data_IF_338325188292
#
_entry.id   IF_338325188292
#
_cell.length_a   1.000
_cell.length_b   1.000
_cell.length_c   1.000
_cell.angle_alpha   90.00
_cell.angle_beta   90.00
_cell.angle_gamma   90.00
#
_symmetry.space_group_name_H-M   'P 1'
#
loop_
_entity.id
_entity.type
_entity.pdbx_description
1 polymer ?
#
# COMPACT_ATOMS: atom_id res chain seq x y z
N UNK A 1 9.66 22.75 10.94
CA UNK A 1 8.35 22.54 10.84
C UNK A 1 8.85 21.06 10.58
N UNK A 2 8.16 20.31 11.16
CA UNK A 2 8.27 18.28 11.01
C UNK A 2 6.46 18.40 10.16
N UNK A 3 6.16 18.98 8.76
CA UNK A 3 4.87 18.48 7.99
C UNK A 3 4.78 16.81 8.41
N UNK A 4 3.93 16.76 9.47
CA UNK A 4 3.41 15.15 10.26
C UNK A 4 2.83 15.03 8.54
N UNK A 5 3.10 13.37 8.01
CA UNK A 5 2.68 12.83 6.56
C UNK A 5 1.50 12.67 6.64
N UNK A 6 0.89 13.33 5.74
CA UNK A 6 -0.87 13.12 5.37
C UNK A 6 -1.16 11.80 5.08
N UNK A 7 -2.24 11.53 5.47
CA UNK A 7 -3.34 10.37 5.19
C UNK A 7 -2.66 10.01 3.77
N UNK A 8 -2.31 10.58 2.68
CA UNK A 8 -2.47 10.81 1.09
C UNK A 8 -0.71 10.32 1.08
N UNK A 9 0.18 10.80 1.83
CA UNK A 9 1.39 11.01 1.90
C UNK A 9 1.77 9.35 1.90
N UNK A 10 0.92 8.69 3.31
CA UNK A 10 1.53 7.22 3.75
C UNK A 10 0.70 6.36 2.94
N UNK A 11 -0.52 6.41 2.32
CA UNK A 11 -1.22 5.90 1.21
C UNK A 11 -0.08 5.23 -0.14
N UNK A 12 0.21 6.92 -0.30
CA UNK A 12 1.27 6.61 -1.60
C UNK A 12 2.91 5.79 -1.32
N UNK A 13 3.16 5.93 0.20
CA UNK A 13 4.10 5.01 0.87
C UNK A 13 3.59 3.81 0.74
N UNK A 14 2.43 3.25 1.19
CA UNK A 14 2.04 1.77 1.27
C UNK A 14 1.93 1.49 0.10
N UNK A 15 1.55 1.96 -1.35
CA UNK A 15 1.62 1.63 -2.74
C UNK A 15 2.83 1.41 -2.85
N UNK A 16 4.01 2.34 -3.09
CA UNK A 16 5.45 1.46 -3.01
C UNK A 16 5.97 0.65 -2.47
N UNK A 17 5.73 0.37 -1.52
CA UNK A 17 6.04 -0.89 -0.66
C UNK A 17 5.36 -1.90 -1.23
N UNK A 18 3.97 -1.96 -1.31
CA UNK A 18 3.64 -3.01 -2.16
C UNK A 18 4.43 -3.24 -3.38
N UNK A 19 4.47 -2.65 -4.67
CA UNK A 19 5.19 -2.24 -5.66
C UNK A 19 6.48 -3.44 -5.69
N UNK A 20 7.51 -2.85 -4.61
CA UNK A 20 8.70 -3.40 -4.08
C UNK A 20 8.64 -4.77 -3.71
N UNK A 21 7.35 -5.26 -2.87
CA UNK A 21 7.09 -6.57 -2.53
C UNK A 21 6.81 -7.25 -3.17
N UNK A 22 5.43 -6.86 -4.38
CA UNK A 22 5.73 -8.06 -5.62
C UNK A 22 7.13 -8.16 -6.52
N UNK A 23 7.93 -7.23 -6.79
CA UNK A 23 8.58 -7.32 -7.49
C UNK A 23 10.12 -7.91 -6.69
N UNK A 24 10.00 -8.28 -5.12
CA UNK A 24 10.86 -9.33 -4.48
C UNK A 24 10.12 -10.38 -4.89
N UNK A 25 8.80 -10.77 -4.57
CA UNK A 25 8.10 -11.96 -5.12
C UNK A 25 8.86 -12.47 -6.41
N UNK A 26 8.43 -12.13 -7.52
CA UNK A 26 8.66 -12.03 -8.58
C UNK A 26 10.78 -12.63 -8.70
N UNK A 27 11.68 -12.03 -8.29
CA UNK A 27 12.77 -12.57 -7.72
C UNK A 27 12.79 -13.45 -6.74
N UNK A 28 12.19 -13.88 -6.45
CA UNK A 28 12.27 -15.01 -5.14
C UNK A 28 12.98 -14.48 -4.00
N UNK A 29 13.29 -13.13 -3.86
CA UNK A 29 13.35 -12.63 -2.66
C UNK A 29 12.82 -12.37 -1.57
N UNK A 30 12.30 -13.55 -0.45
CA UNK A 30 11.37 -13.86 0.76
C UNK A 30 11.65 -13.10 1.37
N UNK A 31 13.11 -12.20 1.55
CA UNK A 31 13.37 -11.61 3.12
C UNK A 31 12.87 -10.11 2.53
N UNK A 32 13.19 -9.57 1.62
CA UNK A 32 13.25 -8.03 1.00
C UNK A 32 11.30 -8.26 0.66
N UNK A 33 10.75 -9.19 0.29
CA UNK A 33 9.20 -9.46 -0.11
C UNK A 33 8.45 -9.11 1.16
N UNK A 34 9.13 -10.02 2.19
CA UNK A 34 8.76 -9.42 3.86
C UNK A 34 8.56 -8.12 4.81
N UNK A 35 9.88 -7.55 4.04
CA UNK A 35 10.29 -6.76 4.80
C UNK A 35 9.09 -5.23 4.12
N UNK A 36 9.44 -5.24 2.67
CA UNK A 36 8.41 -3.93 1.79
C UNK A 36 6.68 -4.68 2.31
N UNK A 37 6.17 -5.98 2.52
CA UNK A 37 5.04 -6.11 2.71
C UNK A 37 4.81 -5.52 4.13
N UNK A 38 5.55 -5.78 5.26
CA UNK A 38 5.48 -4.92 6.50
C UNK A 38 5.43 -3.42 6.19
N UNK A 39 6.66 -2.86 5.81
CA UNK A 39 6.12 -1.60 5.64
C UNK A 39 4.60 -0.99 4.77
N UNK A 40 4.14 -1.59 3.92
CA UNK A 40 3.26 -1.15 3.46
C UNK A 40 2.03 -1.30 4.20
N UNK A 41 2.64 -2.48 5.37
CA UNK A 41 0.64 -2.74 6.28
C UNK A 41 0.58 -1.39 6.91
N UNK A 42 2.43 -1.07 7.73
CA UNK A 42 2.32 0.12 8.60
C UNK A 42 1.81 1.77 8.00
N UNK A 43 2.28 1.47 6.70
CA UNK A 43 1.96 2.74 5.95
C UNK A 43 0.18 2.95 6.00
N UNK A 44 -0.46 1.88 5.50
CA UNK A 44 -1.87 1.78 5.06
C UNK A 44 -2.74 1.85 6.13
N UNK A 45 -1.61 1.11 7.80
CA UNK A 45 -2.90 1.53 8.91
C UNK A 45 -2.45 2.68 9.58
N UNK A 46 -1.71 3.64 9.01
CA UNK A 46 -1.09 5.08 9.15
C UNK A 46 -2.29 5.84 8.60
N UNK A 47 -2.27 5.57 7.30
CA UNK A 47 -3.49 6.53 6.49
C UNK A 47 -5.16 6.12 7.20
N UNK A 48 -5.07 4.45 7.53
CA UNK A 48 -6.68 4.23 8.81
C UNK A 48 -6.90 4.92 9.55
N UNK A 49 -5.79 5.38 10.63
CA UNK A 49 -5.82 5.73 11.64
C UNK A 49 -5.47 7.75 11.04
N UNK A 50 -5.63 7.96 10.57
CA UNK A 50 -5.85 9.41 9.94
C UNK A 50 -6.84 9.74 10.22
N UNK A 51 -7.82 10.47 11.29
CA UNK A 51 -9.54 10.91 11.15
C UNK A 51 -9.22 11.97 9.85
N UNK A 52 -9.04 11.74 9.01
CA UNK A 52 -8.60 13.24 7.99
C UNK A 52 -8.77 12.72 6.78
N UNK A 53 -8.46 11.09 7.25
CA UNK A 53 -8.75 10.18 5.42
C UNK A 53 -9.44 10.51 4.84
N UNK A 54 -9.86 10.61 3.77
CA UNK A 54 -11.20 10.85 2.58
C UNK A 54 -11.72 9.24 2.89
N UNK A 55 -12.53 8.95 2.10
CA UNK A 55 -13.35 7.66 2.47
C UNK A 55 -13.07 6.60 1.34
N UNK A 56 -12.74 7.44 -0.10
CA UNK A 56 -11.99 6.58 -0.93
C UNK A 56 -10.33 6.12 -0.56
N UNK A 57 -9.49 7.39 -0.02
CA UNK A 57 -8.17 7.03 1.06
C UNK A 57 -8.46 5.92 1.84
N UNK A 58 -9.34 5.82 2.74
CA UNK A 58 -9.80 4.58 3.39
C UNK A 58 -9.69 3.27 2.39
N UNK A 59 -10.35 3.05 1.46
CA UNK A 59 -10.82 1.97 0.81
C UNK A 59 -9.41 1.48 0.49
N UNK A 60 -9.23 2.29 -0.21
CA UNK A 60 -7.12 1.74 -0.91
C UNK A 60 -6.38 1.44 0.45
N UNK A 61 -6.51 2.20 1.31
CA UNK A 61 -5.56 1.54 2.57
C UNK A 61 -5.92 0.77 2.58
N UNK A 62 -7.47 -0.07 3.02
CA UNK A 62 -7.56 -1.16 3.14
C UNK A 62 -7.43 -2.60 2.16
N UNK A 63 -7.06 -1.79 0.86
CA UNK A 63 -6.80 -2.73 -0.39
C UNK A 63 -5.41 -2.95 0.07
N UNK A 64 -4.61 -2.17 0.46
CA UNK A 64 -3.16 -2.32 0.24
C UNK A 64 -2.51 -3.10 1.54
N UNK A 65 -3.68 -3.06 2.83
CA UNK A 65 -3.29 -3.54 3.61
C UNK A 65 -4.05 -4.90 3.65
N UNK A 66 -4.73 -5.56 2.85
CA UNK A 66 -4.87 -6.84 2.83
C UNK A 66 -3.78 -7.00 1.68
N UNK A 67 -3.57 -6.81 0.72
CA UNK A 67 -2.38 -6.91 -0.41
C UNK A 67 -1.25 -7.29 0.34
N UNK A 68 -0.64 -6.14 1.39
CA UNK A 68 0.29 -6.80 2.11
C UNK A 68 0.62 -7.76 2.92
N UNK A 69 -0.81 -8.08 3.80
CA UNK A 69 -0.51 -9.53 4.46
C UNK A 69 -0.57 -11.04 3.30
N UNK A 70 -1.24 -10.70 2.39
CA UNK A 70 -1.02 -11.43 1.52
C UNK A 70 0.51 -11.96 0.89
N UNK A 71 1.48 -10.72 0.62
CA UNK A 71 2.48 -10.69 0.45
C UNK A 71 3.74 -11.03 1.54
N UNK A 72 3.36 -10.56 2.58
CA UNK A 72 4.07 -11.54 3.97
C UNK A 72 4.27 -12.96 4.16
N UNK A 73 2.79 -13.45 3.54
CA UNK A 73 2.93 -14.86 3.50
C UNK A 73 2.04 -15.44 4.95
N UNK A 74 0.92 -13.93 4.89
CA UNK A 74 -0.24 -13.67 5.91
C UNK A 74 -1.58 -13.56 5.82
N UNK A 75 -1.78 -14.31 4.64
CA UNK A 75 -3.34 -14.26 3.76
C UNK A 75 -4.07 -14.64 5.01
N UNK A 76 -4.30 -15.10 6.07
CA UNK A 76 -5.41 -15.64 6.68
C UNK A 76 -5.31 -14.89 8.52
N UNK A 77 -4.03 -13.59 8.25
CA UNK A 77 -3.65 -12.94 9.89
C UNK A 77 -4.76 -11.51 9.69
N UNK A 78 -5.15 -11.63 10.79
CA UNK A 78 -6.09 -10.04 11.31
C UNK A 78 -7.00 -9.77 10.04
N UNK A 79 -8.26 -10.09 9.89
CA UNK A 79 -9.13 -9.38 9.24
C UNK A 79 -9.79 -9.14 8.01
N UNK A 80 -8.45 -9.96 6.83
CA UNK A 80 -8.49 -9.62 5.43
C UNK A 80 -9.40 -10.29 5.32
N UNK A 81 -9.87 -10.90 5.74
CA UNK A 81 -10.96 -11.87 5.28
C UNK A 81 -12.49 -10.97 5.23
N UNK A 82 -12.68 -9.86 6.22
CA UNK A 82 -13.59 -9.00 7.05
C UNK A 82 -13.21 -7.90 5.78
N UNK A 83 -11.88 -7.47 4.75
CA UNK A 83 -12.18 -6.58 3.94
C UNK A 83 -13.05 -6.26 3.05
N UNK A 84 -14.42 -6.12 2.63
CA UNK A 84 -15.28 -6.21 2.05
C UNK A 84 -14.93 -5.52 0.79
N UNK A 85 -13.74 -4.94 0.12
CA UNK A 85 -13.44 -4.13 -0.59
C UNK A 85 -14.55 -3.78 -1.84
N UNK A 86 -15.03 -4.29 -2.40
CA UNK A 86 -15.98 -4.77 -3.15
C UNK A 86 -17.24 -3.90 -2.81
N UNK A 87 -17.78 -4.37 -1.31
CA UNK A 87 -18.93 -3.37 -0.66
C UNK A 87 -18.99 -1.92 -0.42
N UNK A 88 -17.74 -1.95 0.13
CA UNK A 88 -17.27 -0.36 0.35
C UNK A 88 -16.39 0.37 -1.08
N UNK A 89 -16.74 -0.15 -1.59
CA UNK A 89 -16.53 0.32 -3.31
C UNK A 89 -17.90 0.67 -3.56
N UNK A 90 -18.84 0.44 -3.39
CA UNK A 90 -20.25 0.12 -3.66
C UNK A 90 -20.74 1.15 -3.14
N UNK A 91 -20.14 1.59 -1.74
CA UNK A 91 -20.39 2.84 -1.12
C UNK A 91 -20.43 4.11 -1.37
N UNK A 92 -19.08 3.79 -2.29
CA UNK A 92 -18.98 5.38 -2.68
C UNK A 92 -19.67 5.75 -4.13
N UNK A 93 -19.31 7.52 -4.29
CA UNK A 93 -19.81 8.00 -5.13
C UNK A 93 -19.49 7.19 -6.17
N UNK A 94 -19.48 7.50 -7.64
CA UNK A 94 -19.12 7.71 -8.89
C UNK A 94 -18.07 8.09 -9.28
N UNK A 95 -18.00 9.28 -8.98
CA UNK A 95 -16.45 9.97 -8.59
C UNK A 95 -15.33 9.31 -7.94
N UNK A 96 -15.66 8.94 -6.74
CA UNK A 96 -15.07 8.45 -5.81
C UNK A 96 -14.73 7.24 -6.13
N UNK A 97 -15.20 6.30 -7.23
CA UNK A 97 -14.99 4.77 -7.60
C UNK A 97 -13.94 5.52 -8.79
N UNK A 98 -14.30 6.45 -9.42
CA UNK A 98 -13.46 6.48 -10.44
C UNK A 98 -11.67 7.00 -10.39
N UNK A 99 -11.71 8.13 -9.16
CA UNK A 99 -10.89 8.43 -8.28
C UNK A 99 -10.07 6.94 -7.74
N UNK A 100 -10.54 6.24 -7.53
CA UNK A 100 -10.07 5.15 -6.64
C UNK A 100 -9.46 4.02 -7.65
N UNK A 101 -10.20 3.47 -8.94
CA UNK A 101 -9.92 2.93 -10.03
C UNK A 101 -8.88 3.49 -10.74
N UNK A 102 -8.58 4.88 -10.65
CA UNK A 102 -7.41 5.84 -11.95
C UNK A 102 -6.29 5.45 -10.63
N UNK A 103 -6.32 5.41 -9.21
CA UNK A 103 -5.01 6.02 -8.15
C UNK A 103 -5.10 3.99 -7.90
N UNK A 104 -5.75 3.24 -8.33
CA UNK A 104 -5.45 1.45 -8.47
C UNK A 104 -5.03 0.95 -9.88
N UNK A 105 -5.24 1.84 -10.71
CA UNK A 105 -5.01 1.17 -12.32
C UNK A 105 -3.51 2.20 -12.19
N UNK A 106 -3.01 3.28 -11.93
CA UNK A 106 -1.57 3.88 -12.04
C UNK A 106 -0.76 2.17 -11.38
N UNK A 107 -1.11 1.71 -10.72
CA UNK A 107 -0.38 0.21 -9.96
C UNK A 107 0.45 -0.46 -11.19
N UNK A 108 -0.87 -0.55 -12.96
CA UNK A 108 0.10 -0.98 -13.87
C UNK A 108 1.17 -0.61 -14.42
N UNK A 109 1.19 1.01 -14.36
CA UNK A 109 1.90 1.54 -15.20
C UNK A 109 3.07 2.06 -14.66
N UNK A 110 3.42 2.15 -13.83
CA UNK A 110 5.03 2.62 -13.05
C UNK A 110 5.36 1.59 -12.30
N UNK A 111 6.39 1.09 -13.11
CA UNK A 111 7.96 0.79 -12.76
C UNK A 111 9.17 1.19 -13.45
N UNK A 112 9.98 2.09 -13.14
CA UNK A 112 10.88 1.33 -11.93
C UNK A 112 10.96 2.84 -11.40
N UNK A 113 10.98 3.47 -9.88
CA UNK A 113 11.94 4.37 -9.13
C UNK A 113 13.29 3.48 -8.41
N UNK A 114 14.07 3.56 -9.48
CA UNK A 114 15.48 3.14 -8.87
C UNK A 114 15.36 3.76 -7.23
N UNK A 115 15.21 2.91 -6.39
CA UNK A 115 16.13 3.16 -5.36
C UNK A 115 17.32 2.89 -5.54
N UNK A 116 17.77 4.34 -5.52
CA UNK A 116 19.17 4.54 -5.04
C UNK A 116 19.59 3.88 -3.67
N UNK A 117 20.04 2.77 -3.40
CA UNK A 117 20.56 2.14 -2.37
C UNK A 117 22.11 3.04 -2.42
N UNK A 118 21.91 4.11 -1.99
CA UNK A 118 23.35 4.86 -1.51
C UNK A 118 24.06 3.91 -0.52
N UNK A 119 24.75 2.61 -1.05
CA UNK A 119 26.15 2.17 -0.15
C UNK A 119 27.03 2.89 -0.10
N UNK A 120 27.06 3.83 0.33
CA UNK A 120 28.59 4.58 0.37
C UNK A 120 29.11 3.27 1.50
N UNK A 121 30.22 2.10 0.61
CA UNK A 121 31.10 1.66 1.43
C UNK A 121 32.40 2.33 0.66
N UNK A 122 33.20 2.66 1.50
CA UNK A 122 34.81 3.28 1.13
C UNK A 122 35.04 4.34 1.50
N UNK A 123 36.05 3.87 2.77
CA UNK A 123 37.47 4.34 2.68
C UNK A 123 37.62 3.99 4.18
#
# INVERSE_FOLDING_TARGET
>A
MRTEPTARDALDDARREILAARDAAEHGDQERRSQYARSAIDSAATTLLDPSASQPEVVAARFFLHEGLALDGRPNSCGADSIHTDEELKALSDDQQAWLRDYLRTQRERQPVRASYDISCGR
#
